data_IF_009275726350
#
_entry.id   IF_009275726350
#
_cell.length_a   1.000
_cell.length_b   1.000
_cell.length_c   1.000
_cell.angle_alpha   90.00
_cell.angle_beta   90.00
_cell.angle_gamma   90.00
#
_symmetry.space_group_name_H-M   'P 1'
#
loop_
_entity.id
_entity.type
_entity.pdbx_description
1 polymer ?
#
# COMPACT_ATOMS: atom_id res chain seq x y z
N UNK A 1 15.43 -56.28 -7.19
CA UNK A 1 15.99 -55.12 -8.28
C UNK A 1 14.66 -54.26 -8.47
N UNK A 2 14.46 -53.25 -7.39
CA UNK A 2 13.37 -52.51 -7.80
C UNK A 2 13.76 -51.75 -8.89
N UNK A 3 12.29 -51.78 -9.52
CA UNK A 3 12.45 -50.95 -10.91
C UNK A 3 12.20 -49.35 -10.01
N UNK A 4 12.87 -48.75 -9.97
CA UNK A 4 12.53 -47.11 -9.37
C UNK A 4 12.12 -46.47 -10.94
N UNK A 5 10.58 -46.72 -11.28
CA UNK A 5 10.09 -45.78 -12.12
C UNK A 5 10.49 -44.35 -11.96
N UNK A 6 10.98 -44.14 -12.89
CA UNK A 6 10.93 -42.65 -12.79
C UNK A 6 10.14 -42.13 -13.22
N UNK A 7 9.05 -41.55 -12.18
CA UNK A 7 7.54 -40.70 -12.28
C UNK A 7 7.88 -39.15 -13.21
N UNK A 8 7.96 -39.72 -14.86
CA UNK A 8 7.86 -38.76 -15.92
C UNK A 8 6.76 -37.58 -15.46
N UNK A 9 7.02 -36.10 -15.41
CA UNK A 9 6.23 -35.03 -15.13
C UNK A 9 5.03 -35.43 -16.57
N UNK A 10 5.34 -35.83 -17.23
CA UNK A 10 4.45 -35.85 -18.31
C UNK A 10 2.97 -36.89 -18.42
N UNK A 11 3.89 -37.88 -16.62
CA UNK A 11 2.42 -38.54 -15.99
C UNK A 11 1.30 -37.77 -14.99
N UNK A 12 1.84 -37.09 -14.84
CA UNK A 12 0.59 -35.98 -14.43
C UNK A 12 -0.35 -34.93 -15.57
N UNK A 13 -1.85 -35.66 -14.88
CA UNK A 13 -3.27 -34.41 -15.50
C UNK A 13 -2.81 -33.46 -15.46
N UNK A 14 -3.37 -32.60 -16.92
CA UNK A 14 -3.39 -31.09 -17.31
C UNK A 14 -3.60 -30.45 -16.04
N UNK A 15 -4.66 -30.60 -15.28
CA UNK A 15 -5.27 -29.72 -14.15
C UNK A 15 -3.79 -29.21 -13.04
N UNK A 16 -3.07 -30.36 -12.77
CA UNK A 16 -2.43 -30.61 -11.76
C UNK A 16 -1.15 -29.80 -12.37
N UNK A 17 -0.63 -29.95 -13.70
CA UNK A 17 -0.18 -28.96 -14.87
C UNK A 17 0.13 -27.43 -14.57
N UNK A 18 -1.41 -27.24 -14.73
CA UNK A 18 -1.95 -25.62 -14.70
C UNK A 18 -1.61 -25.26 -13.03
N UNK A 19 -1.98 -26.50 -12.18
CA UNK A 19 -2.03 -25.77 -10.86
C UNK A 19 -0.49 -25.30 -10.27
N UNK A 20 0.60 -26.22 -10.66
CA UNK A 20 2.02 -26.59 -10.96
C UNK A 20 2.59 -24.66 -11.28
N UNK A 21 2.13 -24.29 -12.38
CA UNK A 21 2.49 -23.65 -13.04
C UNK A 21 1.82 -22.07 -12.50
N UNK A 22 0.98 -22.45 -12.16
CA UNK A 22 -0.01 -20.93 -11.01
C UNK A 22 0.85 -20.47 -9.77
N UNK A 23 1.69 -21.28 -9.64
CA UNK A 23 2.98 -20.97 -8.62
C UNK A 23 4.56 -20.71 -9.23
N UNK A 24 4.54 -20.31 -10.70
CA UNK A 24 5.60 -19.62 -11.04
C UNK A 24 4.89 -18.56 -11.32
N UNK A 25 6.25 -17.81 -11.71
CA UNK A 25 5.85 -16.41 -12.32
C UNK A 25 6.07 -16.33 -13.32
N UNK A 26 5.36 -15.62 -14.63
CA UNK A 26 5.29 -15.57 -16.03
C UNK A 26 6.61 -16.33 -16.61
N UNK A 27 7.46 -15.13 -16.65
CA UNK A 27 8.66 -16.28 -17.12
C UNK A 27 9.28 -17.33 -16.64
N UNK A 28 9.50 -17.80 -15.44
CA UNK A 28 9.47 -19.00 -14.68
C UNK A 28 8.69 -20.30 -15.50
N UNK A 29 7.50 -19.64 -15.63
CA UNK A 29 6.44 -20.66 -16.63
C UNK A 29 6.73 -20.55 -17.96
N UNK A 30 6.95 -19.39 -18.36
CA UNK A 30 7.17 -19.64 -19.94
C UNK A 30 8.64 -20.49 -20.69
N UNK A 31 9.86 -20.14 -19.30
CA UNK A 31 10.89 -21.30 -19.22
C UNK A 31 10.56 -22.82 -19.43
N UNK A 32 9.42 -22.99 -18.93
CA UNK A 32 8.82 -24.53 -19.07
C UNK A 32 8.40 -24.58 -20.40
N UNK A 33 8.39 -24.19 -21.55
CA UNK A 33 8.24 -24.43 -22.49
C UNK A 33 9.27 -25.44 -23.32
N UNK A 34 10.16 -25.15 -22.86
CA UNK A 34 11.28 -26.20 -23.48
C UNK A 34 11.14 -27.80 -23.11
N UNK A 35 10.41 -27.75 -22.11
CA UNK A 35 10.12 -28.90 -21.99
C UNK A 35 9.38 -30.35 -22.48
N UNK A 36 8.27 -29.52 -22.90
CA UNK A 36 6.87 -30.04 -24.44
C UNK A 36 6.19 -29.30 -24.53
N UNK A 37 6.09 -29.28 -25.75
CA UNK A 37 4.78 -28.62 -26.55
C UNK A 37 3.49 -29.00 -25.58
N UNK A 38 3.07 -29.76 -24.55
CA UNK A 38 2.18 -29.80 -23.56
C UNK A 38 2.48 -28.68 -22.56
N UNK A 39 3.55 -28.45 -22.29
CA UNK A 39 3.68 -27.46 -21.07
C UNK A 39 3.21 -25.73 -21.84
N UNK A 40 3.65 -25.80 -23.32
CA UNK A 40 3.70 -24.38 -23.98
C UNK A 40 1.98 -24.27 -24.27
N UNK A 41 1.05 -25.78 -24.35
CA UNK A 41 -0.30 -24.99 -24.40
C UNK A 41 -0.84 -24.79 -23.24
N UNK A 42 -0.34 -25.31 -22.03
CA UNK A 42 -1.12 -25.42 -20.26
C UNK A 42 -1.25 -24.02 -19.96
N UNK A 43 0.54 -23.68 -20.46
CA UNK A 43 0.52 -22.20 -19.99
C UNK A 43 -0.15 -20.72 -20.39
N UNK A 44 -0.59 -21.43 -21.70
CA UNK A 44 -1.74 -20.38 -22.34
C UNK A 44 -3.53 -20.59 -21.79
N UNK A 45 -3.29 -21.52 -20.78
CA UNK A 45 -4.16 -21.51 -19.73
C UNK A 45 -4.61 -20.53 -18.56
N UNK A 46 -2.96 -20.20 -18.26
CA UNK A 46 -2.57 -19.30 -17.01
C UNK A 46 -3.77 -18.36 -17.25
N UNK A 47 -3.95 -17.90 -16.06
CA UNK A 47 -4.80 -16.67 -15.78
C UNK A 47 -4.64 -15.47 -15.21
N UNK A 48 -3.08 -15.40 -14.74
CA UNK A 48 -2.13 -14.50 -13.97
C UNK A 48 -0.97 -14.55 -15.07
N UNK A 49 -0.72 -13.04 -15.51
CA UNK A 49 0.28 -12.50 -16.49
C UNK A 49 1.10 -10.87 -15.31
N UNK A 50 2.30 -11.81 -15.54
CA UNK A 50 2.66 -10.49 -14.54
C UNK A 50 4.21 -11.09 -15.33
N UNK A 51 4.84 -9.34 -15.74
CA UNK A 51 5.50 -8.64 -16.61
C UNK A 51 6.32 -7.62 -15.58
N UNK A 52 7.31 -8.33 -14.85
CA UNK A 52 8.22 -7.34 -14.27
C UNK A 52 9.48 -6.72 -14.97
N UNK A 53 10.13 -6.02 -15.25
CA UNK A 53 11.16 -5.59 -15.83
C UNK A 53 12.30 -4.09 -15.63
N UNK A 54 11.71 -3.68 -13.77
CA UNK A 54 12.61 -2.66 -13.34
C UNK A 54 13.56 -3.31 -12.68
N UNK A 55 13.93 -4.19 -12.74
CA UNK A 55 15.66 -4.78 -12.40
C UNK A 55 16.62 -5.13 -12.79
N UNK A 56 16.19 -5.20 -14.27
CA UNK A 56 16.74 -6.07 -15.61
C UNK A 56 18.18 -4.91 -15.92
N UNK A 57 18.34 -3.41 -15.77
CA UNK A 57 18.98 -2.63 -16.27
C UNK A 57 19.88 -2.16 -14.97
N UNK A 58 19.79 -2.40 -13.55
CA UNK A 58 20.20 -1.82 -12.68
C UNK A 58 22.38 -1.71 -12.50
N UNK A 59 22.76 -2.49 -13.25
CA UNK A 59 23.88 -2.39 -13.58
C UNK A 59 24.13 -1.47 -14.45
N UNK A 60 24.85 -0.30 -13.79
CA UNK A 60 25.68 1.45 -14.93
C UNK A 60 26.11 0.44 -16.07
N UNK A 61 26.58 -0.42 -15.68
CA UNK A 61 28.04 -1.21 -17.00
C UNK A 61 27.75 -1.89 -17.98
N UNK A 62 26.18 -1.76 -18.52
CA UNK A 62 25.58 -2.27 -19.48
C UNK A 62 25.82 -1.50 -20.99
N UNK A 63 26.79 -1.53 -21.88
CA UNK A 63 26.35 -0.60 -23.11
C UNK A 63 25.43 -0.61 -23.79
N UNK A 64 25.01 0.57 -24.24
CA UNK A 64 24.15 0.67 -24.65
C UNK A 64 23.27 0.06 -25.76
N UNK A 65 23.93 -1.06 -26.42
CA UNK A 65 23.83 -2.21 -27.03
C UNK A 65 22.71 -3.04 -26.47
N UNK A 66 23.62 -3.51 -25.34
CA UNK A 66 23.28 -4.39 -24.64
C UNK A 66 22.30 -3.53 -24.16
N UNK A 67 21.43 -3.05 -23.50
CA UNK A 67 20.08 -2.35 -23.27
C UNK A 67 19.15 -2.99 -24.31
N UNK A 68 19.44 -2.08 -25.65
CA UNK A 68 18.28 -2.76 -26.87
C UNK A 68 18.32 -3.68 -27.03
N UNK A 69 18.95 -4.44 -26.69
CA UNK A 69 18.87 -6.29 -27.06
C UNK A 69 17.87 -6.61 -25.82
N UNK A 70 18.21 -6.04 -24.91
CA UNK A 70 17.24 -6.75 -23.48
C UNK A 70 15.78 -6.34 -23.67
N UNK A 71 15.64 -5.05 -23.88
CA UNK A 71 14.29 -4.14 -24.35
C UNK A 71 13.50 -4.95 -25.27
N UNK A 72 13.54 -5.34 -26.36
CA UNK A 72 13.71 -5.60 -27.38
C UNK A 72 12.82 -7.24 -27.19
N UNK A 73 14.19 -8.04 -26.51
CA UNK A 73 13.71 -9.39 -25.91
C UNK A 73 12.81 -9.49 -25.24
N UNK A 74 12.68 -8.19 -24.59
CA UNK A 74 11.63 -8.22 -23.48
C UNK A 74 10.04 -8.12 -23.94
N UNK A 75 9.83 -7.36 -25.23
CA UNK A 75 8.86 -7.02 -25.67
C UNK A 75 8.53 -7.55 -26.57
N UNK A 76 9.63 -8.48 -27.01
CA UNK A 76 9.01 -9.91 -28.13
C UNK A 76 8.46 -11.12 -26.97
N UNK A 77 9.15 -11.08 -25.81
CA UNK A 77 8.21 -11.85 -24.65
C UNK A 77 6.57 -11.43 -24.66
N UNK A 78 6.82 -10.24 -24.34
CA UNK A 78 5.42 -9.94 -24.08
C UNK A 78 4.84 -10.37 -24.92
N UNK A 79 4.78 -9.90 -26.28
CA UNK A 79 4.24 -10.13 -27.71
C UNK A 79 3.74 -11.86 -27.61
N UNK A 80 4.90 -12.64 -27.82
CA UNK A 80 4.64 -13.90 -27.92
C UNK A 80 3.48 -14.51 -26.56
N UNK A 81 3.75 -14.10 -25.58
CA UNK A 81 2.86 -14.45 -24.07
C UNK A 81 1.81 -14.00 -24.36
N UNK A 82 1.45 -12.74 -25.17
CA UNK A 82 0.07 -12.18 -25.27
C UNK A 82 -0.96 -13.22 -26.63
N UNK A 83 0.18 -13.18 -27.70
CA UNK A 83 -0.12 -13.85 -28.67
C UNK A 83 -0.90 -15.80 -28.58
N UNK A 84 0.21 -16.03 -27.37
CA UNK A 84 0.03 -17.50 -26.71
C UNK A 84 -1.36 -18.00 -26.38
N UNK A 85 -1.77 -16.50 -25.36
CA UNK A 85 -3.06 -16.81 -24.62
C UNK A 85 -4.14 -16.60 -25.56
N UNK A 86 -3.90 -16.31 -27.04
CA UNK A 86 -4.91 -16.14 -27.99
C UNK A 86 -6.73 -15.28 -27.47
N UNK A 87 -7.60 -16.21 -26.90
CA UNK A 87 -8.42 -15.46 -26.35
C UNK A 87 -8.89 -15.13 -25.46
N UNK A 88 -8.02 -16.49 -24.64
CA UNK A 88 -8.31 -17.05 -23.34
C UNK A 88 -8.68 -16.24 -22.28
N UNK A 89 -8.86 -15.69 -21.50
CA UNK A 89 -9.84 -14.41 -20.22
C UNK A 89 -8.54 -14.32 -19.19
N UNK A 90 -7.77 -13.49 -18.91
CA UNK A 90 -6.86 -13.42 -18.30
C UNK A 90 -7.71 -12.36 -17.11
N UNK A 91 -7.65 -12.76 -15.86
CA UNK A 91 -7.92 -12.60 -15.14
C UNK A 91 -7.05 -11.54 -14.10
N UNK A 92 -5.50 -11.63 -14.20
CA UNK A 92 -4.97 -10.54 -13.31
C UNK A 92 -3.71 -9.98 -14.18
N UNK A 93 -3.54 -9.31 -14.68
CA UNK A 93 -2.17 -8.63 -15.52
C UNK A 93 -1.62 -7.64 -15.25
N UNK A 94 0.00 -7.85 -14.79
CA UNK A 94 0.65 -6.37 -13.98
C UNK A 94 1.73 -6.74 -15.02
N UNK A 95 1.85 -5.15 -15.30
CA UNK A 95 3.05 -4.23 -16.11
C UNK A 95 3.81 -3.63 -15.16
N UNK A 96 4.93 -4.06 -15.13
CA UNK A 96 6.12 -2.94 -14.34
C UNK A 96 7.01 -2.69 -15.43
N UNK A 97 7.47 -1.65 -15.48
CA UNK A 97 8.62 -1.31 -16.68
C UNK A 97 9.04 -0.24 -16.15
N UNK A 98 10.15 -0.02 -16.69
CA UNK A 98 11.32 1.35 -16.31
C UNK A 98 11.60 2.47 -17.65
N UNK A 99 11.60 3.45 -17.62
CA UNK A 99 12.03 4.81 -18.47
C UNK A 99 13.14 4.09 -19.60
N UNK A 100 13.76 3.28 -19.47
CA UNK A 100 15.10 2.80 -19.57
C UNK A 100 14.54 1.71 -21.10
N UNK A 101 13.05 1.56 -20.87
CA UNK A 101 12.43 0.23 -22.02
C UNK A 101 11.67 1.08 -22.66
N UNK A 102 11.06 2.01 -22.77
CA UNK A 102 10.06 2.67 -23.45
C UNK A 102 10.80 3.13 -24.97
N UNK A 103 11.02 2.55 -26.09
CA UNK A 103 11.37 3.27 -27.45
C UNK A 103 9.81 3.39 -27.82
N UNK A 104 8.96 3.10 -27.51
CA UNK A 104 7.48 2.65 -28.49
C UNK A 104 6.05 2.83 -27.56
N UNK A 105 5.79 3.91 -27.06
CA UNK A 105 4.43 4.23 -26.02
C UNK A 105 3.35 3.13 -26.41
N UNK A 106 3.07 2.76 -27.97
CA UNK A 106 2.14 2.45 -28.74
C UNK A 106 2.38 1.11 -28.07
N UNK A 107 2.94 -0.10 -27.87
CA UNK A 107 3.16 -1.37 -27.51
C UNK A 107 2.70 -1.75 -26.08
N UNK A 108 3.13 -0.45 -25.34
CA UNK A 108 2.62 -0.85 -23.75
C UNK A 108 0.59 -0.17 -24.19
N UNK A 109 0.24 0.36 -24.82
CA UNK A 109 -1.22 0.74 -25.04
C UNK A 109 -1.75 -0.63 -25.59
N UNK A 110 -1.24 -1.21 -26.43
CA UNK A 110 -1.36 -2.19 -27.15
C UNK A 110 -1.66 -3.78 -25.81
N UNK A 111 -0.80 -3.50 -25.44
CA UNK A 111 -0.43 -4.59 -24.46
C UNK A 111 -1.87 -4.67 -23.07
N UNK A 112 -1.74 -3.35 -22.77
CA UNK A 112 -3.40 -2.71 -21.21
C UNK A 112 -4.51 -3.22 -22.32
N UNK A 113 -4.90 -2.58 -23.45
CA UNK A 113 -6.11 -2.37 -24.26
C UNK A 113 -6.34 -4.63 -24.10
N UNK A 114 -5.03 -5.14 -24.95
CA UNK A 114 -5.35 -6.69 -24.93
C UNK A 114 -5.86 -7.45 -23.59
N UNK A 115 -5.32 -7.22 -22.34
CA UNK A 115 -5.71 -7.58 -21.02
C UNK A 115 -6.89 -7.28 -21.01
N UNK A 116 -7.37 -6.02 -20.78
CA UNK A 116 -8.72 -5.53 -21.17
C UNK A 116 -9.73 -6.13 -21.93
N UNK A 117 -9.43 -6.41 -23.23
CA UNK A 117 -10.14 -7.14 -24.21
C UNK A 117 -10.79 -8.38 -23.67
N UNK A 118 -9.66 -8.63 -22.86
CA UNK A 118 -9.90 -10.56 -22.60
C UNK A 118 -10.52 -10.63 -20.92
N UNK A 119 -10.95 -9.46 -20.76
CA UNK A 119 -12.30 -9.61 -19.17
C UNK A 119 -10.58 -9.25 -18.09
N UNK A 120 -9.92 -8.84 -17.81
CA UNK A 120 -9.19 -8.14 -16.86
C UNK A 120 -9.73 -7.66 -15.50
N UNK A 121 -9.90 -8.52 -14.05
CA UNK A 121 -10.35 -8.41 -12.91
C UNK A 121 -9.25 -7.59 -12.07
N UNK A 122 -7.97 -8.16 -12.26
CA UNK A 122 -6.82 -7.23 -11.48
C UNK A 122 -6.19 -6.88 -12.69
N UNK A 123 -5.59 -5.35 -12.32
CA UNK A 123 -4.83 -4.86 -12.98
C UNK A 123 -3.73 -4.00 -12.48
N UNK A 124 -2.70 -3.94 -13.02
CA UNK A 124 -1.33 -3.59 -11.77
C UNK A 124 -0.47 -2.53 -12.83
N UNK A 125 -0.25 -1.89 -13.00
CA UNK A 125 0.66 -0.38 -13.69
C UNK A 125 1.98 0.36 -13.16
N UNK A 126 2.77 -0.16 -13.33
CA UNK A 126 3.80 0.57 -12.73
C UNK A 126 4.42 1.32 -13.36
N UNK A 127 4.69 2.02 -14.28
CA UNK A 127 5.74 2.86 -15.30
C UNK A 127 6.18 3.73 -14.92
N UNK A 128 7.84 3.84 -14.50
CA UNK A 128 8.95 4.78 -13.97
C UNK A 128 9.18 5.28 -15.51
N UNK A 129 8.80 7.14 -15.47
CA UNK A 129 9.22 7.64 -16.83
C UNK A 129 10.27 8.94 -15.77
N UNK A 130 11.64 8.66 -16.08
CA UNK A 130 12.20 9.98 -16.08
C UNK A 130 12.26 11.22 -16.61
N UNK A 131 11.81 11.45 -17.68
CA UNK A 131 11.78 12.46 -18.72
C UNK A 131 9.96 12.89 -18.17
N UNK A 132 9.15 12.00 -17.67
CA UNK A 132 7.96 12.09 -18.07
C UNK A 132 7.06 12.54 -19.36
N UNK A 133 7.57 11.38 -20.00
CA UNK A 133 7.23 11.33 -21.63
C UNK A 133 5.87 11.08 -21.60
N UNK A 134 5.54 10.76 -20.80
CA UNK A 134 4.17 8.89 -20.79
C UNK A 134 2.78 10.35 -20.87
N UNK A 135 2.20 10.08 -21.45
CA UNK A 135 1.11 10.89 -21.66
C UNK A 135 0.08 10.19 -20.85
N UNK A 136 -0.22 9.27 -19.62
CA UNK A 136 -1.40 8.82 -19.18
C UNK A 136 -1.93 7.01 -19.44
N UNK A 137 -2.72 6.24 -19.25
CA UNK A 137 -3.32 5.34 -19.51
C UNK A 137 -4.21 5.18 -20.43
N UNK A 138 -4.42 4.50 -21.48
CA UNK A 138 -5.52 3.92 -22.26
C UNK A 138 -7.18 4.57 -21.67
N UNK A 139 -7.93 5.12 -22.46
CA UNK A 139 -9.20 5.22 -21.81
C UNK A 139 -9.73 3.90 -21.85
N UNK A 140 -9.43 2.79 -22.29
CA UNK A 140 -10.42 2.22 -21.76
C UNK A 140 -10.12 1.54 -20.74
N UNK A 141 -9.17 1.64 -19.81
CA UNK A 141 -8.84 1.18 -18.26
C UNK A 141 -9.54 2.21 -17.79
N UNK A 142 -10.21 3.35 -18.21
CA UNK A 142 -10.77 3.78 -17.09
C UNK A 142 -12.72 3.84 -17.21
N UNK A 143 -13.07 3.03 -18.12
CA UNK A 143 -14.04 2.92 -18.65
C UNK A 143 -14.41 1.16 -18.86
N UNK A 144 -13.80 -0.18 -17.86
CA UNK A 144 -13.74 -1.12 -17.88
C UNK A 144 -14.36 -1.77 -16.89
N UNK A 145 -15.50 -2.02 -17.47
CA UNK A 145 -16.37 -2.56 -16.36
C UNK A 145 -16.48 -4.45 -16.02
N UNK A 146 -15.11 -4.84 -15.96
CA UNK A 146 -14.78 -5.94 -14.97
C UNK A 146 -13.58 -5.87 -14.55
N UNK A 147 -12.95 -4.43 -14.52
CA UNK A 147 -11.92 -4.23 -13.37
C UNK A 147 -12.36 -4.30 -12.31
N UNK A 148 -12.39 -5.27 -10.98
CA UNK A 148 -12.06 -5.12 -9.72
C UNK A 148 -11.60 -4.58 -9.02
N UNK A 149 -10.15 -4.76 -9.35
CA UNK A 149 -9.04 -4.20 -8.29
C UNK A 149 -7.83 -3.44 -9.28
N UNK A 150 -7.39 -2.10 -9.32
CA UNK A 150 -6.89 -1.45 -10.18
C UNK A 150 -5.61 -0.79 -8.85
N UNK A 151 -4.04 -1.13 -9.88
CA UNK A 151 -3.02 -1.03 -8.53
C UNK A 151 -2.36 0.55 -9.75
N UNK A 152 -1.87 1.39 -9.26
CA UNK A 152 -0.85 2.47 -10.30
C UNK A 152 -0.08 2.48 -9.69
N UNK A 153 1.22 2.01 -9.76
CA UNK A 153 2.87 1.86 -9.22
C UNK A 153 3.06 3.12 -9.24
N UNK A 154 4.80 3.09 -8.90
CA UNK A 154 5.85 4.19 -8.81
C UNK A 154 5.82 4.64 -10.46
N UNK A 155 5.87 5.93 -10.48
CA UNK A 155 5.96 6.71 -11.55
C UNK A 155 5.02 6.88 -12.84
N UNK A 156 3.50 6.65 -12.35
CA UNK A 156 2.48 6.49 -12.98
C UNK A 156 2.18 8.15 -12.90
N UNK A 157 1.35 8.70 -13.54
CA UNK A 157 0.73 10.01 -13.26
C UNK A 157 -0.66 9.86 -13.92
N UNK A 158 -1.76 10.69 -13.24
CA UNK A 158 -3.27 11.24 -13.00
C UNK A 158 -2.71 12.42 -13.85
N UNK A 159 -3.04 12.16 -15.37
CA UNK A 159 -3.21 13.76 -16.44
C UNK A 159 -5.20 13.87 -16.34
N UNK A 160 -5.17 15.00 -16.35
CA UNK A 160 -6.14 15.71 -16.87
C UNK A 160 -6.89 14.84 -18.31
N UNK A 161 -5.75 14.96 -19.13
CA UNK A 161 -6.17 14.65 -20.54
C UNK A 161 -6.64 13.30 -20.94
N UNK A 162 -5.76 12.15 -19.56
CA UNK A 162 -5.93 10.82 -19.29
C UNK A 162 -7.25 10.29 -19.10
N UNK A 163 -7.96 11.56 -18.32
CA UNK A 163 -9.23 10.66 -17.71
C UNK A 163 -10.55 10.73 -18.73
N UNK A 164 -10.99 10.30 -19.05
CA UNK A 164 -12.30 10.60 -20.13
C UNK A 164 -13.13 11.25 -19.43
N UNK A 165 -14.29 11.74 -20.37
CA UNK A 165 -15.08 12.23 -20.03
C UNK A 165 -16.51 11.45 -19.56
N UNK A 166 -16.47 10.16 -20.05
CA UNK A 166 -17.23 9.10 -19.78
C UNK A 166 -16.94 7.68 -18.89
N UNK A 167 -15.63 8.35 -18.06
CA UNK A 167 -15.15 7.60 -16.26
C UNK A 167 -16.01 6.96 -16.39
N UNK A 168 -15.94 5.52 -16.02
CA UNK A 168 -16.98 4.59 -15.15
C UNK A 168 -16.25 3.35 -15.04
N UNK A 169 -16.62 3.17 -13.95
CA UNK A 169 -15.48 1.42 -12.76
C UNK A 169 -16.42 1.11 -12.13
N UNK A 170 -17.71 0.71 -12.44
CA UNK A 170 -18.92 -0.10 -11.41
C UNK A 170 -18.75 -1.04 -10.82
N UNK A 171 -17.17 -1.67 -11.24
CA UNK A 171 -16.81 -2.88 -10.79
C UNK A 171 -15.94 -2.76 -9.64
N UNK A 172 -15.64 -1.47 -9.52
CA UNK A 172 -14.26 -1.49 -9.38
C UNK A 172 -14.17 -1.32 -7.55
N UNK A 173 -14.05 -2.28 -6.76
CA UNK A 173 -13.60 -2.93 -5.61
C UNK A 173 -12.73 -1.87 -4.65
N UNK A 174 -11.07 -2.62 -5.28
CA UNK A 174 -9.87 -1.99 -4.47
C UNK A 174 -9.04 -0.94 -5.47
N UNK A 175 -8.77 0.27 -5.05
CA UNK A 175 -7.79 1.10 -5.66
C UNK A 175 -6.39 1.33 -4.57
N UNK A 176 -5.64 0.64 -5.36
CA UNK A 176 -4.07 1.21 -4.72
C UNK A 176 -3.73 1.99 -5.63
N UNK A 177 -3.24 3.47 -5.38
CA UNK A 177 -2.36 4.21 -5.96
C UNK A 177 -1.11 4.47 -5.05
N UNK A 178 -0.07 4.23 -5.57
CA UNK A 178 1.80 3.54 -5.06
C UNK A 178 2.33 4.51 -5.59
N UNK A 179 3.18 5.23 -4.78
CA UNK A 179 4.19 6.71 -5.22
C UNK A 179 3.86 7.61 -6.22
N UNK A 180 2.82 8.03 -6.29
CA UNK A 180 2.38 8.49 -7.68
C UNK A 180 2.45 10.12 -7.27
N UNK A 181 3.18 10.27 -8.34
CA UNK A 181 3.73 12.33 -8.06
C UNK A 181 2.64 12.85 -8.72
N UNK A 182 2.01 13.96 -7.56
CA UNK A 182 0.72 14.81 -7.60
C UNK A 182 1.69 16.54 -7.95
N UNK A 183 0.86 16.22 -9.07
CA UNK A 183 0.97 17.75 -9.78
C UNK A 183 -0.98 18.40 -9.23
N UNK A 184 -0.22 19.83 -9.59
CA UNK A 184 -1.71 21.17 -9.49
C UNK A 184 -3.11 20.45 -10.13
N UNK A 185 -3.86 20.02 -9.34
CA UNK A 185 -5.27 20.28 -9.64
C UNK A 185 -5.48 18.08 -9.87
N UNK A 186 -4.31 17.55 -9.63
CA UNK A 186 -4.40 16.09 -9.71
C UNK A 186 -5.50 15.50 -8.43
N UNK A 187 -5.19 16.08 -7.53
CA UNK A 187 -5.81 15.74 -6.28
C UNK A 187 -7.78 16.02 -6.37
N UNK A 188 -8.13 17.13 -6.97
CA UNK A 188 -9.22 17.16 -7.65
C UNK A 188 -9.82 16.53 -9.00
N UNK A 189 -9.27 15.62 -9.84
CA UNK A 189 -9.04 14.56 -10.43
C UNK A 189 -9.71 13.47 -9.63
N UNK A 190 -8.52 13.23 -9.00
CA UNK A 190 -9.31 11.60 -7.70
C UNK A 190 -10.08 11.68 -7.28
N UNK A 191 -11.12 13.05 -6.65
CA UNK A 191 -12.36 12.93 -6.56
C UNK A 191 -13.47 12.87 -7.54
N UNK A 192 -13.13 13.61 -9.02
CA UNK A 192 -13.68 12.60 -10.08
C UNK A 192 -13.82 11.37 -10.48
N UNK A 193 -12.29 11.17 -10.40
CA UNK A 193 -12.37 10.01 -10.62
C UNK A 193 -12.80 8.60 -9.14
N UNK A 194 -12.80 8.81 -8.03
CA UNK A 194 -13.82 8.25 -7.23
C UNK A 194 -14.95 8.26 -6.83
N UNK A 195 -15.72 9.36 -7.10
CA UNK A 195 -17.52 9.50 -7.78
C UNK A 195 -17.73 8.31 -8.94
N UNK A 196 -17.04 7.94 -9.70
CA UNK A 196 -16.71 7.17 -10.72
C UNK A 196 -16.80 5.73 -10.29
N UNK A 197 -16.09 5.34 -9.42
CA UNK A 197 -16.58 3.81 -8.81
C UNK A 197 -17.44 3.75 -7.80
N UNK A 198 -18.47 3.40 -8.05
CA UNK A 198 -20.01 3.53 -6.75
C UNK A 198 -19.34 2.50 -6.23
N UNK A 199 -18.44 1.38 -6.53
CA UNK A 199 -18.63 0.19 -5.73
C UNK A 199 -17.26 -0.18 -5.15
N UNK A 200 -16.31 0.85 -5.14
CA UNK A 200 -14.86 0.82 -4.15
C UNK A 200 -14.94 1.21 -2.51
N UNK A 201 -14.56 -0.05 -2.15
CA UNK A 201 -14.59 -0.44 -0.92
C UNK A 201 -13.36 0.07 -0.38
N UNK A 202 -12.33 -0.42 -0.86
CA UNK A 202 -11.07 -0.43 -0.17
C UNK A 202 -10.08 0.50 -0.97
N UNK A 203 -9.45 1.92 -0.40
CA UNK A 203 -8.17 2.64 -1.11
C UNK A 203 -7.12 3.08 -0.09
N UNK A 204 -6.23 2.85 -1.25
CA UNK A 204 -4.93 2.70 -0.89
C UNK A 204 -3.91 3.85 -1.59
N UNK A 205 -3.41 4.84 -1.01
CA UNK A 205 -2.31 6.06 -1.13
C UNK A 205 -1.33 6.31 -0.53
N UNK A 206 -0.41 6.15 -1.60
CA UNK A 206 0.97 6.46 -1.11
C UNK A 206 1.44 7.60 -1.59
N UNK A 207 1.24 8.74 -0.90
CA UNK A 207 1.68 10.25 -1.80
C UNK A 207 3.27 10.49 -0.94
N UNK A 208 3.91 10.55 -2.03
CA UNK A 208 5.19 10.98 -2.92
C UNK A 208 6.02 12.52 -2.59
N UNK A 209 5.16 13.02 -2.84
CA UNK A 209 5.44 14.73 -2.95
C UNK A 209 4.37 15.13 -4.26
N UNK A 210 3.83 16.83 -4.14
CA UNK A 210 3.19 17.37 -4.47
C UNK A 210 3.55 19.09 -3.75
N UNK A 211 3.02 19.61 -4.87
CA UNK A 211 3.19 21.45 -4.79
C UNK A 211 1.94 21.57 -4.45
N UNK A 212 0.76 21.57 -3.81
CA UNK A 212 -0.62 22.26 -3.26
C UNK A 212 -0.88 22.31 -2.19
N UNK A 213 -1.90 22.95 -2.07
CA UNK A 213 -2.34 23.36 -0.61
C UNK A 213 -3.50 22.15 -0.06
N UNK A 214 -4.60 22.30 1.07
CA UNK A 214 -4.59 21.73 1.95
C UNK A 214 -6.06 20.96 1.24
N UNK A 215 -6.04 19.43 0.43
CA UNK A 215 -7.43 18.93 -0.01
C UNK A 215 -8.08 18.05 0.54
N UNK A 216 -8.52 17.84 0.07
CA UNK A 216 -10.44 17.23 1.00
C UNK A 216 -10.61 15.99 0.06
N UNK A 217 -10.19 14.71 0.45
CA UNK A 217 -10.32 13.46 0.18
C UNK A 217 -11.90 12.87 0.21
N UNK A 218 -12.82 13.17 -0.67
CA UNK A 218 -13.85 12.94 -0.84
C UNK A 218 -14.55 11.55 -1.18
N UNK A 219 -15.45 10.57 -0.30
CA UNK A 219 -15.76 9.29 -0.78
C UNK A 219 -16.91 8.84 -0.31
N UNK A 220 -18.30 8.24 -0.24
CA UNK A 220 -19.51 8.11 0.48
C UNK A 220 -19.35 6.05 0.39
N UNK A 221 -18.33 5.47 -0.33
CA UNK A 221 -18.44 4.14 -0.86
C UNK A 221 -17.23 3.55 -0.10
N UNK A 222 -16.32 4.02 0.47
CA UNK A 222 -15.13 3.69 1.07
C UNK A 222 -15.04 2.90 1.99
N UNK A 223 -14.89 1.59 2.93
CA UNK A 223 -15.18 1.64 3.99
C UNK A 223 -13.30 1.08 4.56
N UNK A 224 -12.14 0.77 3.81
CA UNK A 224 -11.36 0.89 4.25
C UNK A 224 -10.57 1.95 3.11
N UNK A 225 -9.60 2.56 4.54
CA UNK A 225 -8.69 3.93 3.62
C UNK A 225 -7.41 3.21 4.23
N UNK A 226 -6.34 3.72 3.39
CA UNK A 226 -4.82 3.55 3.89
C UNK A 226 -4.59 4.87 2.99
N UNK A 227 -3.39 5.49 3.83
CA UNK A 227 -3.14 6.54 3.96
C UNK A 227 -1.58 6.74 4.00
N UNK A 228 -0.19 7.05 3.43
CA UNK A 228 0.78 7.01 3.83
C UNK A 228 1.32 8.46 2.95
N UNK A 229 1.89 8.70 3.92
CA UNK A 229 2.79 10.14 3.91
C UNK A 229 4.31 9.56 3.06
N UNK A 230 4.87 9.99 1.76
CA UNK A 230 6.27 9.48 1.65
C UNK A 230 6.93 11.02 1.79
N UNK A 231 8.44 10.81 2.63
CA UNK A 231 9.17 11.76 2.71
C UNK A 231 10.25 11.79 1.57
N UNK A 232 10.32 12.69 0.62
CA UNK A 232 11.29 12.94 -0.35
C UNK A 232 12.00 14.08 -0.21
N UNK A 233 13.04 14.43 0.23
CA UNK A 233 14.26 15.89 0.49
C UNK A 233 13.84 16.70 -0.58
N UNK A 234 12.84 17.20 -1.02
CA UNK A 234 12.69 18.88 -1.33
C UNK A 234 13.82 19.86 -1.01
N UNK A 235 14.24 20.42 -1.95
CA UNK A 235 15.00 21.61 -1.61
C UNK A 235 14.46 22.66 -1.09
N UNK A 236 12.93 22.93 -0.85
CA UNK A 236 12.38 24.22 -1.18
C UNK A 236 11.83 23.81 0.02
N UNK A 237 11.48 23.38 1.27
CA UNK A 237 11.03 23.69 2.58
C UNK A 237 10.08 23.85 2.59
N UNK A 238 8.77 23.62 2.31
CA UNK A 238 7.35 23.87 2.45
C UNK A 238 6.43 23.09 2.17
N UNK A 239 5.93 22.03 2.60
CA UNK A 239 4.81 21.72 1.81
C UNK A 239 3.75 21.90 3.04
N UNK A 240 2.29 22.04 2.52
CA UNK A 240 0.76 22.52 3.26
C UNK A 240 0.80 20.91 3.36
N UNK A 241 0.19 20.59 4.89
CA UNK A 241 0.20 19.43 5.20
C UNK A 241 -0.62 18.64 5.92
N UNK A 242 -2.07 19.05 5.14
CA UNK A 242 -3.18 19.08 5.39
C UNK A 242 -3.91 18.74 4.46
N UNK A 243 -4.24 17.20 4.62
CA UNK A 243 -4.91 16.53 3.70
C UNK A 243 -6.67 15.88 4.37
N UNK A 244 -7.27 16.43 4.61
CA UNK A 244 -8.90 15.96 4.97
C UNK A 244 -9.53 14.46 4.59
N UNK A 245 -9.96 14.24 5.47
CA UNK A 245 -10.90 13.23 4.89
C UNK A 245 -12.39 13.00 5.55
N UNK A 246 -13.28 13.93 3.72
CA UNK A 246 -14.74 13.19 4.27
C UNK A 246 -15.18 11.99 3.71
N UNK A 247 -14.86 10.82 4.49
CA UNK A 247 -15.06 9.57 4.07
C UNK A 247 -15.84 8.86 5.44
N UNK A 248 -17.28 9.60 5.22
CA UNK A 248 -18.16 9.21 6.17
C UNK A 248 -18.78 7.42 6.98
N UNK A 249 -17.89 6.48 6.08
CA UNK A 249 -18.51 5.35 5.99
C UNK A 249 -16.88 4.04 6.17
N UNK A 250 -15.73 4.98 6.13
CA UNK A 250 -14.92 4.73 6.58
C UNK A 250 -14.73 3.73 8.20
N UNK A 251 -14.33 2.33 8.43
CA UNK A 251 -14.41 1.51 9.45
C UNK A 251 -13.09 1.19 9.93
N UNK A 252 -12.12 0.91 8.76
CA UNK A 252 -10.40 0.35 9.11
C UNK A 252 -9.78 1.68 8.65
N UNK A 253 -8.78 1.87 9.43
CA UNK A 253 -8.24 3.63 8.63
C UNK A 253 -6.58 3.28 9.21
N UNK A 254 -5.45 3.62 8.18
CA UNK A 254 -4.53 3.41 8.17
C UNK A 254 -3.97 4.63 8.23
N UNK A 255 -3.20 5.58 9.00
CA UNK A 255 -2.36 6.56 8.56
C UNK A 255 -0.80 6.58 8.83
N UNK A 256 -0.26 6.57 7.81
CA UNK A 256 1.19 7.11 7.78
C UNK A 256 2.14 8.20 7.13
N UNK A 257 2.27 9.19 8.24
CA UNK A 257 2.95 10.62 8.01
C UNK A 257 3.97 11.19 8.81
N UNK A 258 4.93 11.86 8.34
CA UNK A 258 5.87 12.55 8.95
C UNK A 258 5.46 13.60 9.89
N UNK A 259 5.47 13.59 10.56
CA UNK A 259 4.41 14.98 11.67
C UNK A 259 5.73 16.19 11.68
N UNK A 260 5.13 16.75 11.07
CA UNK A 260 4.91 18.28 11.36
C UNK A 260 3.99 19.29 12.17
N UNK A 261 4.23 20.74 12.11
CA UNK A 261 3.37 21.76 12.27
C UNK A 261 1.67 21.49 12.56
N UNK A 262 1.13 20.90 11.40
CA UNK A 262 -0.39 20.87 11.03
C UNK A 262 -1.64 19.65 11.50
N UNK A 263 -2.13 19.38 11.66
CA UNK A 263 -2.89 18.07 11.84
C UNK A 263 -4.22 18.35 10.66
N UNK A 264 -4.08 16.60 10.27
CA UNK A 264 -5.53 16.35 9.36
C UNK A 264 -6.82 17.10 10.07
N UNK A 265 -7.37 17.45 9.87
CA UNK A 265 -8.70 18.27 9.59
C UNK A 265 -10.04 16.79 10.00
N UNK A 266 -10.43 16.85 10.66
CA UNK A 266 -12.17 15.87 10.99
C UNK A 266 -13.20 15.43 10.42
N UNK A 267 -13.18 14.60 10.44
CA UNK A 267 -14.20 13.87 10.83
C UNK A 267 -14.21 11.71 10.60
N UNK A 268 -13.96 11.59 11.68
CA UNK A 268 -13.65 10.12 12.14
C UNK A 268 -14.28 9.31 12.73
N UNK A 269 -16.11 9.51 12.72
CA UNK A 269 -16.72 9.63 13.40
C UNK A 269 -16.99 7.69 13.40
N UNK A 270 -16.83 7.41 12.03
CA UNK A 270 -17.48 6.03 11.60
C UNK A 270 -16.36 4.81 11.87
N UNK A 271 -14.86 5.36 12.24
CA UNK A 271 -13.69 4.61 12.56
C UNK A 271 -14.08 3.63 13.32
N UNK A 272 -14.39 2.30 13.07
CA UNK A 272 -13.70 1.66 14.59
C UNK A 272 -12.60 0.83 14.59
N UNK A 273 -11.46 0.88 13.47
CA UNK A 273 -10.60 0.55 13.95
C UNK A 273 -9.38 1.57 13.00
N UNK A 274 -8.61 2.02 13.67
CA UNK A 274 -7.32 2.84 13.28
C UNK A 274 -6.01 2.22 13.64
N UNK A 275 -5.36 2.43 12.92
CA UNK A 275 -3.86 2.55 12.73
C UNK A 275 -3.10 3.49 12.63
N UNK A 276 -1.81 4.01 13.22
CA UNK A 276 -1.33 5.04 13.31
C UNK A 276 0.08 4.74 13.07
N UNK A 277 0.99 5.76 12.25
CA UNK A 277 2.41 5.39 11.83
C UNK A 277 3.23 6.38 11.57
N UNK A 278 3.42 7.69 12.82
CA UNK A 278 3.96 8.53 12.80
C UNK A 278 5.34 8.51 12.80
N UNK A 279 6.02 9.72 12.40
CA UNK A 279 7.66 9.79 12.17
C UNK A 279 7.58 10.85 11.91
N UNK A 280 9.12 11.22 12.59
CA UNK A 280 9.50 12.62 13.11
C UNK A 280 10.56 13.05 12.11
N UNK A 281 10.01 14.46 11.57
CA UNK A 281 11.40 14.69 10.83
C UNK A 281 12.43 15.19 12.24
N UNK A 282 13.90 15.49 11.44
CA UNK A 282 14.89 15.80 12.13
C UNK A 282 15.00 17.10 12.19
N UNK A 283 14.42 17.94 13.05
CA UNK A 283 15.14 19.43 13.13
C UNK A 283 13.56 20.46 13.41
N UNK A 284 12.40 19.41 13.11
CA UNK A 284 11.18 20.20 13.52
C UNK A 284 10.70 20.73 14.76
N UNK A 285 9.70 21.73 14.53
CA UNK A 285 8.71 22.26 15.94
C UNK A 285 8.01 20.91 16.28
N UNK A 286 8.25 20.84 17.75
CA UNK A 286 6.99 19.41 18.61
C UNK A 286 5.66 19.96 17.86
N UNK A 287 5.40 19.10 17.03
CA UNK A 287 4.07 19.15 16.66
C UNK A 287 2.79 18.74 16.99
N UNK A 288 1.76 19.31 17.10
CA UNK A 288 0.22 19.26 17.90
C UNK A 288 -0.44 17.96 16.97
N UNK A 289 -0.64 16.89 17.99
CA UNK A 289 -1.16 15.48 17.61
C UNK A 289 -2.44 15.64 18.81
N UNK A 290 -3.09 16.85 19.07
CA UNK A 290 -3.67 16.60 19.80
C UNK A 290 -5.28 16.68 19.02
N UNK A 291 -5.25 17.04 17.31
CA UNK A 291 -6.44 17.11 16.90
C UNK A 291 -6.37 15.45 16.21
N UNK A 292 -5.49 15.05 15.88
CA UNK A 292 -5.59 13.83 15.82
C UNK A 292 -6.02 12.46 16.85
N UNK A 293 -5.62 12.27 17.99
CA UNK A 293 -6.10 11.62 19.39
C UNK A 293 -7.46 12.19 19.61
N UNK A 294 -8.18 13.80 19.19
CA UNK A 294 -9.35 13.80 19.67
C UNK A 294 -10.41 13.03 18.40
N UNK A 295 -9.78 12.79 17.29
CA UNK A 295 -10.50 12.41 15.91
C UNK A 295 -10.78 10.88 15.87
N UNK A 296 -9.90 10.25 16.44
CA UNK A 296 -9.99 8.90 16.81
C UNK A 296 -10.76 8.73 18.09
N UNK A 297 -11.15 9.50 18.91
CA UNK A 297 -11.92 9.07 20.22
C UNK A 297 -12.60 7.98 20.05
N UNK A 298 -13.35 7.79 19.33
CA UNK A 298 -14.54 6.57 19.07
C UNK A 298 -14.48 5.30 18.14
N UNK A 299 -13.11 5.40 18.18
CA UNK A 299 -12.90 4.22 18.21
C UNK A 299 -12.38 2.86 18.83
N UNK A 300 -12.97 1.81 18.70
CA UNK A 300 -13.27 0.53 19.53
C UNK A 300 -11.39 -0.21 19.34
N UNK A 301 -10.82 -0.06 18.25
CA UNK A 301 -9.53 -0.87 18.11
C UNK A 301 -8.36 0.38 17.78
N UNK A 302 -7.67 0.46 18.57
CA UNK A 302 -6.31 1.40 18.46
C UNK A 302 -4.56 0.70 17.85
N UNK A 303 -4.16 0.82 16.84
CA UNK A 303 -2.60 0.07 16.88
C UNK A 303 -2.03 1.20 16.71
N UNK A 304 -0.95 1.39 17.55
CA UNK A 304 0.54 2.46 17.36
C UNK A 304 1.37 1.78 16.97
N UNK A 305 2.06 2.10 16.14
CA UNK A 305 3.15 2.00 15.91
C UNK A 305 4.49 2.86 16.75
N UNK A 306 5.67 2.05 16.81
CA UNK A 306 6.61 2.32 18.03
C UNK A 306 7.13 4.14 17.59
N UNK A 307 7.26 4.01 16.28
CA UNK A 307 7.63 5.34 15.97
C UNK A 307 6.46 6.55 16.55
N UNK A 308 4.96 6.23 16.02
CA UNK A 308 3.94 7.00 16.39
C UNK A 308 4.15 6.99 18.52
N UNK A 309 4.48 6.54 18.53
CA UNK A 309 4.93 6.84 20.50
C UNK A 309 5.35 7.25 21.05
N UNK A 310 6.89 7.25 20.22
CA UNK A 310 7.90 7.98 20.15
C UNK A 310 7.44 9.52 20.08
N UNK A 311 6.25 9.73 18.70
CA UNK A 311 5.94 11.58 18.28
C UNK A 311 5.20 11.43 19.77
N UNK A 312 4.11 10.84 20.15
CA UNK A 312 3.32 10.72 21.49
C UNK A 312 4.21 11.71 22.48
N UNK A 313 5.47 10.69 22.66
CA UNK A 313 6.32 11.02 23.56
C UNK A 313 6.99 12.58 23.87
N UNK A 314 7.85 13.06 22.41
CA UNK A 314 8.20 14.25 22.71
C UNK A 314 7.34 15.45 22.72
N UNK A 315 6.18 15.23 21.75
CA UNK A 315 4.91 16.28 22.34
C UNK A 315 4.75 16.12 23.88
N UNK A 316 4.09 14.81 24.34
CA UNK A 316 4.36 15.31 25.48
C UNK A 316 5.66 15.73 26.81
N UNK A 317 6.84 15.22 26.43
CA UNK A 317 7.95 15.63 27.01
C UNK A 317 8.59 17.06 26.92
N UNK A 318 8.07 17.98 26.06
CA UNK A 318 8.88 19.09 25.95
C UNK A 318 10.34 19.47 26.09
N UNK A 319 11.31 20.65 25.46
CA UNK A 319 12.16 20.83 25.59
C UNK A 319 12.77 20.66 27.54
N UNK A 320 11.86 20.67 28.08
CA UNK A 320 12.31 20.54 29.61
C UNK A 320 12.15 19.59 30.46
N UNK A 321 12.04 18.32 29.72
CA UNK A 321 11.72 16.89 30.53
C UNK A 321 10.59 16.65 31.42
N UNK A 322 9.42 17.59 31.39
CA UNK A 322 8.00 17.55 32.62
C UNK A 322 7.08 16.68 31.45
N UNK A 323 6.86 15.43 32.17
CA UNK A 323 5.89 15.06 31.54
C UNK A 323 4.18 16.33 31.28
N UNK A 324 3.90 16.75 30.26
CA UNK A 324 2.97 16.99 30.04
C UNK A 324 2.11 15.84 29.35
N UNK A 325 0.99 15.75 30.08
CA UNK A 325 0.49 14.39 30.13
C UNK A 325 -0.68 14.68 28.13
N UNK A 326 -0.85 13.48 27.61
CA UNK A 326 -1.49 13.34 26.51
C UNK A 326 -3.00 13.60 27.00
N UNK A 327 -3.41 15.12 26.84
CA UNK A 327 -5.34 15.02 27.16
C UNK A 327 -5.87 13.80 26.17
N UNK A 328 -6.27 12.63 26.72
CA UNK A 328 -7.03 11.99 26.07
C UNK A 328 -8.30 12.24 26.56
N UNK A 329 -9.12 12.28 25.13
CA UNK A 329 -10.61 12.59 25.70
C UNK A 329 -11.44 11.70 26.51
N UNK A 330 -12.08 12.24 27.55
CA UNK A 330 -12.32 11.43 28.91
C UNK A 330 -13.54 10.55 27.75
N UNK A 331 -14.82 10.78 27.06
CA UNK A 331 -14.95 10.03 26.26
C UNK A 331 -14.56 9.13 25.79
N UNK A 332 -13.72 8.41 25.49
CA UNK A 332 -12.82 7.65 24.21
C UNK A 332 -13.75 6.21 24.54
N UNK A 333 -13.83 5.54 23.37
CA UNK A 333 -14.31 4.13 23.28
C UNK A 333 -13.32 2.89 22.92
N UNK A 334 -11.93 3.44 23.18
CA UNK A 334 -11.12 2.34 22.60
C UNK A 334 -10.85 1.09 23.49
N UNK A 335 -11.17 -0.01 22.94
CA UNK A 335 -11.49 -1.28 23.70
C UNK A 335 -10.41 -2.03 23.82
N UNK A 336 -9.96 -1.57 22.29
CA UNK A 336 -8.59 -2.78 22.19
C UNK A 336 -7.27 -1.48 22.31
N UNK A 337 -5.96 -1.72 22.79
CA UNK A 337 -4.95 -1.17 22.14
C UNK A 337 -4.04 -2.13 21.97
N UNK A 338 -3.07 -1.72 20.41
CA UNK A 338 -2.39 -2.71 20.35
C UNK A 338 -0.73 -1.82 20.04
N UNK A 339 0.31 -2.08 20.41
CA UNK A 339 1.39 -1.48 20.18
C UNK A 339 2.56 -1.97 19.89
N UNK A 340 2.54 -1.79 18.10
CA UNK A 340 3.43 -2.67 17.27
C UNK A 340 5.50 -2.13 17.41
N UNK A 341 5.89 -3.21 17.27
CA UNK A 341 7.41 -3.11 17.39
C UNK A 341 7.82 -2.47 18.17
N UNK A 342 7.54 -3.14 19.77
CA UNK A 342 8.29 -2.48 20.86
C UNK A 342 9.42 -2.71 21.47
N UNK A 343 10.57 -1.66 21.16
CA UNK A 343 12.01 -2.00 21.39
C UNK A 343 12.24 -1.00 22.76
N UNK A 344 11.97 -1.63 23.86
CA UNK A 344 12.04 -1.45 25.74
C UNK A 344 11.95 -0.35 25.49
N UNK A 345 11.43 0.88 25.34
CA UNK A 345 12.15 2.15 25.66
C UNK A 345 11.20 2.18 26.75
N UNK A 346 12.15 3.11 27.73
CA UNK A 346 11.55 3.33 29.55
C UNK A 346 10.31 4.56 28.73
N UNK A 347 10.44 5.14 28.36
CA UNK A 347 9.70 6.58 27.57
C UNK A 347 8.14 5.57 27.14
N UNK A 348 8.35 4.79 26.27
CA UNK A 348 6.80 4.30 25.88
C UNK A 348 6.66 3.31 27.24
N UNK A 349 7.29 3.08 27.86
CA UNK A 349 6.51 2.38 29.53
C UNK A 349 5.90 3.30 29.73
N UNK A 350 6.31 4.63 30.32
CA UNK A 350 5.36 5.91 30.82
C UNK A 350 4.12 6.06 30.02
N UNK A 351 4.45 6.19 28.68
CA UNK A 351 2.74 5.85 27.91
C UNK A 351 2.04 4.58 28.03
N UNK A 352 2.38 3.85 27.84
CA UNK A 352 1.55 2.61 28.02
C UNK A 352 0.56 2.87 29.50
N UNK A 353 1.55 3.15 30.54
CA UNK A 353 1.01 3.40 31.80
C UNK A 353 0.12 4.69 31.93
N UNK A 354 0.53 5.78 31.36
CA UNK A 354 -0.98 6.61 31.14
C UNK A 354 -1.82 6.40 30.42
N UNK A 355 -1.97 5.45 29.33
CA UNK A 355 -2.96 5.05 29.11
C UNK A 355 -3.77 4.03 29.67
N UNK A 356 -3.31 2.98 30.12
CA UNK A 356 -4.10 1.84 30.97
C UNK A 356 -4.35 2.93 32.25
N UNK A 357 -3.82 3.72 32.93
CA UNK A 357 -4.66 4.85 33.75
C UNK A 357 -5.76 5.91 33.37
N UNK A 358 -5.58 6.24 32.04
CA UNK A 358 -6.70 7.59 31.63
C UNK A 358 -7.89 6.76 30.51
N UNK A 359 -7.39 5.32 29.73
CA UNK A 359 -8.39 4.97 29.03
C UNK A 359 -9.63 3.92 30.07
N UNK A 360 -10.27 4.50 30.38
CA UNK A 360 -11.58 3.36 30.80
C UNK A 360 -12.14 2.25 30.44
N UNK A 361 -12.67 2.59 29.01
CA UNK A 361 -13.19 1.68 28.53
C UNK A 361 -12.29 1.05 28.05
N UNK A 362 -11.08 0.67 28.31
CA UNK A 362 -9.64 -0.42 27.82
C UNK A 362 -10.14 -1.85 28.75
N UNK A 363 -10.34 -2.94 27.42
CA UNK A 363 -10.30 -4.39 27.84
C UNK A 363 -9.10 -5.14 27.63
N UNK A 364 -8.54 -4.77 26.42
CA UNK A 364 -7.05 -5.69 26.03
C UNK A 364 -5.98 -4.77 25.48
N UNK A 365 -5.03 -4.60 25.95
CA UNK A 365 -3.82 -4.39 25.68
C UNK A 365 -2.64 -5.43 25.09
N UNK A 366 -2.47 -5.00 23.69
CA UNK A 366 -1.38 -6.14 23.38
C UNK A 366 -0.36 -5.30 22.80
N UNK A 367 0.90 -5.61 23.03
CA UNK A 367 2.31 -5.38 23.30
C UNK A 367 2.90 -6.46 22.26
N UNK A 368 3.22 -5.78 20.61
CA UNK A 368 4.15 -7.07 20.11
C UNK A 368 6.09 -6.14 20.33
N UNK A 369 6.14 -7.25 20.65
CA UNK A 369 7.82 -6.82 20.94
C UNK A 369 8.55 -7.07 19.78
N UNK A 370 9.60 -5.97 19.28
CA UNK A 370 10.31 -6.08 18.68
C UNK A 370 11.33 -7.08 17.93
N UNK A 371 11.14 -8.00 16.59
CA UNK A 371 11.61 -9.20 16.66
C UNK A 371 13.36 -9.30 16.75
N UNK A 372 14.06 -8.11 16.67
CA UNK A 372 15.72 -7.78 16.84
C UNK A 372 15.64 -7.87 18.49
N UNK A 373 14.47 -8.25 19.62
CA UNK A 373 15.32 -8.24 21.20
C UNK A 373 15.22 -9.65 21.26
N UNK A 374 16.71 -9.51 22.21
CA UNK A 374 16.59 -10.69 22.55
C UNK A 374 15.91 -11.78 24.00
N UNK A 375 15.93 -12.63 24.08
CA UNK A 375 15.05 -13.60 24.88
C UNK A 375 14.78 -12.81 26.01
N UNK A 376 16.03 -12.59 27.08
CA UNK A 376 16.07 -12.28 28.20
C UNK A 376 15.25 -10.73 28.28
N UNK A 377 15.70 -9.65 27.81
CA UNK A 377 15.32 -8.48 27.69
C UNK A 377 13.52 -8.61 27.49
N UNK A 378 12.86 -9.28 26.76
CA UNK A 378 11.74 -9.84 26.47
C UNK A 378 10.81 -9.99 27.60
N UNK A 379 11.69 -11.26 28.51
CA UNK A 379 11.08 -11.49 29.55
C UNK A 379 11.26 -10.33 30.29
N UNK A 380 12.01 -9.45 31.10
CA UNK A 380 12.00 -8.37 31.45
C UNK A 380 10.87 -7.34 31.29
N UNK A 381 11.51 -6.81 29.85
CA UNK A 381 9.90 -6.21 29.52
C UNK A 381 8.75 -6.70 29.51
N UNK A 382 8.72 -7.92 29.44
CA UNK A 382 7.10 -8.65 30.05
C UNK A 382 6.73 -8.48 31.06
N UNK A 383 7.47 -8.74 32.17
CA UNK A 383 7.27 -8.17 33.38
C UNK A 383 7.23 -7.06 33.84
N UNK A 384 7.89 -6.19 33.27
CA UNK A 384 7.72 -4.36 33.92
C UNK A 384 6.24 -3.94 33.25
N UNK A 385 6.09 -4.19 32.16
CA UNK A 385 4.47 -4.21 31.59
C UNK A 385 2.98 -4.56 32.34
N UNK A 386 3.59 -6.10 32.67
CA UNK A 386 2.92 -6.57 33.40
C UNK A 386 2.09 -6.03 35.04
N UNK A 387 3.40 -5.67 35.44
CA UNK A 387 3.52 -4.41 36.66
C UNK A 387 2.52 -3.38 36.92
N UNK A 388 2.21 -2.41 35.43
CA UNK A 388 1.69 -1.67 35.42
C UNK A 388 0.44 -1.10 36.10
N UNK A 389 0.17 -0.24 36.73
CA UNK A 389 -1.04 0.29 37.24
C UNK A 389 -2.08 0.55 35.64
N UNK A 390 -3.33 -0.45 36.16
CA UNK A 390 -4.59 0.11 35.43
C UNK A 390 -5.70 0.59 35.88
N UNK A 391 -6.57 1.53 35.17
CA UNK A 391 -8.00 1.87 36.15
C UNK A 391 -8.73 1.08 35.87
N UNK A 392 -8.94 -0.10 35.00
CA UNK A 392 -10.01 -1.07 34.74
C UNK A 392 -9.27 -2.24 35.65
N UNK A 393 -9.68 -3.18 36.30
CA UNK A 393 -9.04 -4.35 36.88
C UNK A 393 -9.53 -5.41 35.44
N UNK A 394 -10.28 -5.12 34.82
CA UNK A 394 -10.54 -5.74 33.41
C UNK A 394 -9.96 -5.83 32.40
N UNK A 395 -8.88 -5.19 32.34
CA UNK A 395 -7.84 -5.16 31.28
C UNK A 395 -7.22 -6.58 31.64
N UNK A 396 -7.03 -6.97 30.11
CA UNK A 396 -6.15 -8.43 29.25
C UNK A 396 -4.61 -7.19 29.01
N UNK A 397 -3.59 -7.76 29.34
CA UNK A 397 -1.97 -7.37 29.09
C UNK A 397 -1.84 -8.38 28.50
N UNK A 398 -1.21 -8.48 27.04
CA UNK A 398 -0.92 -9.54 26.56
C UNK A 398 0.60 -8.72 25.57
N UNK A 399 1.88 -9.64 25.77
CA UNK A 399 3.13 -8.78 25.41
C UNK A 399 3.69 -10.50 24.43
N UNK A 400 3.53 -10.12 23.15
CA UNK A 400 3.76 -10.96 21.85
C UNK A 400 4.83 -10.79 21.43
#
# INVERSE_FOLDING_TARGET
>A
MGSVTMCSMNCLPDDLLVHILSFLTTKEAASTFVLSKRWRTLFALSHNLDFDNMNLLDTEDLLKHSRRHIKKSFNDFVDHTLALHGNNTIKKFSLELSDTHIDNLHDVDRWICNALERGVSDLHLGIESELFLWSGFPSKVFTSTTLVKLSLGVGTRFYTESVPSDLSLPALKVLFLDSIIWFKGDLQLLNVFLAACPALEDLTIHYMCGSENPHVISSKTIKKLSFTYGYIYDYYGYFSRIISFDTPNVVDFYYSDYFGSESPQRHFDSIAKATLDLHFLKGDKIADVTDLISGIRNVKTLHLNSSTVECLDRYTFGRRHRFVRIQIPLNNQIKMLSIMQYHGSATMLKLISHFLLNMECLEVVKVYVARTMDDPRKMQLTEDILKLPTASSRVKIQVM
#
